data_IF_661158647879
#
_entry.id   IF_661158647879
#
_cell.length_a   1.000
_cell.length_b   1.000
_cell.length_c   1.000
_cell.angle_alpha   90.00
_cell.angle_beta   90.00
_cell.angle_gamma   90.00
#
_symmetry.space_group_name_H-M   'P 1'
#
loop_
_entity.id
_entity.type
_entity.pdbx_description
1 polymer ?
#
# COMPACT_ATOMS: atom_id res chain seq x y z
N UNK A 1 -15.71 0.95 13.31
CA UNK A 1 -15.66 1.88 12.16
C UNK A 1 -14.74 0.28 10.97
N UNK A 2 -13.84 0.22 11.20
CA UNK A 2 -13.47 -0.83 10.33
C UNK A 2 -14.51 -1.96 10.16
N UNK A 3 -14.92 -2.83 10.75
CA UNK A 3 -15.90 -4.19 10.39
C UNK A 3 -17.05 -3.30 9.69
N UNK A 4 -17.50 -1.96 9.86
CA UNK A 4 -19.12 -1.53 9.24
C UNK A 4 -18.22 -1.19 8.13
N UNK A 5 -17.03 -0.62 7.41
CA UNK A 5 -16.69 -0.48 5.93
C UNK A 5 -16.35 -1.52 5.58
N UNK A 6 -15.84 -2.78 6.30
CA UNK A 6 -15.26 -4.14 5.49
C UNK A 6 -16.61 -4.96 4.82
N UNK A 7 -17.76 -4.58 5.76
CA UNK A 7 -19.49 -5.24 5.29
C UNK A 7 -19.73 -4.68 4.27
N UNK A 8 -19.33 -3.74 3.14
CA UNK A 8 -19.67 -2.70 2.14
C UNK A 8 -18.65 -3.70 1.10
N UNK A 9 -17.72 -4.12 1.34
CA UNK A 9 -16.89 -5.25 0.42
C UNK A 9 -17.81 -6.33 -0.15
N UNK A 10 -19.01 -6.52 0.55
CA UNK A 10 -19.88 -7.67 -0.69
C UNK A 10 -19.21 -9.00 -1.16
N UNK A 11 -19.67 -8.25 -2.86
CA UNK A 11 -19.34 -9.07 -3.92
C UNK A 11 -17.62 -9.00 -4.25
N UNK A 12 -17.34 -8.01 -3.59
CA UNK A 12 -15.59 -8.40 -4.25
C UNK A 12 -14.61 -8.54 -3.28
N UNK A 13 -15.68 -9.80 -2.31
CA UNK A 13 -14.56 -10.23 -1.26
C UNK A 13 -13.06 -10.90 -1.96
N UNK A 14 -14.05 -11.68 -3.27
CA UNK A 14 -12.95 -12.84 -3.66
C UNK A 14 -11.50 -11.76 -4.22
N UNK A 15 -12.17 -11.00 -4.60
CA UNK A 15 -10.84 -10.12 -5.55
C UNK A 15 -10.17 -9.51 -4.62
N UNK A 16 -10.88 -8.88 -3.93
CA UNK A 16 -10.28 -8.33 -2.20
C UNK A 16 -8.76 -9.11 -1.73
N UNK A 17 -9.49 -10.87 -1.67
CA UNK A 17 -8.67 -11.42 -1.20
C UNK A 17 -7.63 -12.36 -2.09
N UNK A 18 -7.44 -12.03 -3.58
CA UNK A 18 -6.58 -12.34 -4.16
C UNK A 18 -5.81 -11.57 -4.80
N UNK A 19 -5.71 -10.62 -4.34
CA UNK A 19 -4.72 -8.91 -3.99
C UNK A 19 -3.73 -9.52 -3.50
N UNK A 20 -4.02 -9.79 -2.00
CA UNK A 20 -2.77 -9.82 -1.64
C UNK A 20 -2.24 -11.28 -1.78
N UNK A 21 -2.62 -12.71 -2.72
CA UNK A 21 -1.61 -13.48 -2.73
C UNK A 21 -1.25 -13.43 -3.91
N UNK A 22 -1.56 -12.90 -4.99
CA UNK A 22 -0.61 -11.77 -6.05
C UNK A 22 -0.11 -11.06 -5.99
N UNK A 23 0.26 -10.15 -5.27
CA UNK A 23 1.51 -9.56 -4.20
C UNK A 23 2.46 -10.45 -3.65
N UNK A 24 1.72 -11.33 -2.59
CA UNK A 24 2.53 -12.23 -2.28
C UNK A 24 3.80 -13.13 -3.07
N UNK A 25 3.00 -13.51 -4.43
CA UNK A 25 3.57 -14.84 -5.27
C UNK A 25 4.72 -13.35 -5.91
N UNK A 26 4.19 -12.33 -6.29
CA UNK A 26 5.06 -11.14 -7.01
C UNK A 26 6.27 -10.90 -5.77
N UNK A 27 6.57 -10.91 -4.61
CA UNK A 27 7.56 -10.48 -3.57
C UNK A 27 8.22 -11.72 -3.80
N UNK A 28 7.38 -13.14 -3.79
CA UNK A 28 8.56 -14.10 -3.47
C UNK A 28 9.36 -14.27 -5.00
N UNK A 29 8.63 -13.93 -6.51
CA UNK A 29 10.13 -13.93 -7.43
C UNK A 29 10.92 -12.58 -7.04
N UNK A 30 10.79 -11.47 -6.85
CA UNK A 30 11.30 -10.58 -6.62
C UNK A 30 12.29 -10.41 -5.80
N UNK A 31 12.21 -11.26 -5.06
CA UNK A 31 13.35 -11.68 -3.93
C UNK A 31 14.25 -13.27 -4.23
N UNK A 32 13.99 -13.71 -5.09
CA UNK A 32 14.69 -15.08 -5.93
C UNK A 32 15.41 -13.93 -6.71
N UNK A 33 15.35 -13.39 -7.61
CA UNK A 33 15.86 -12.83 -8.74
C UNK A 33 17.30 -12.78 -7.79
N UNK A 34 17.60 -11.41 -6.98
CA UNK A 34 18.66 -11.25 -6.39
C UNK A 34 19.90 -12.28 -6.19
N UNK A 35 19.24 -13.52 -5.73
CA UNK A 35 19.75 -14.86 -5.25
C UNK A 35 20.33 -15.76 -6.21
N UNK A 36 19.73 -15.46 -7.41
CA UNK A 36 19.91 -16.35 -8.77
C UNK A 36 21.14 -15.58 -9.23
N UNK A 37 20.73 -13.72 -9.26
CA UNK A 37 21.88 -13.27 -9.86
C UNK A 37 23.46 -13.80 -9.04
N UNK A 38 23.70 -13.66 -7.34
CA UNK A 38 24.38 -13.90 -6.54
C UNK A 38 24.84 -15.25 -7.05
N UNK A 39 24.68 -16.58 -7.28
CA UNK A 39 24.53 -17.47 -8.12
C UNK A 39 25.21 -17.75 -9.75
N UNK A 40 24.72 -16.71 -10.30
CA UNK A 40 25.50 -16.64 -11.62
C UNK A 40 26.58 -15.47 -11.70
N UNK A 41 26.98 -14.82 -10.41
CA UNK A 41 28.01 -14.33 -10.28
C UNK A 41 29.42 -15.17 -9.97
N UNK A 42 28.79 -16.14 -8.89
CA UNK A 42 29.70 -17.31 -8.29
C UNK A 42 30.35 -18.29 -9.68
N UNK A 43 29.18 -18.47 -10.41
CA UNK A 43 29.71 -19.28 -11.55
C UNK A 43 30.59 -18.74 -12.47
N UNK A 44 30.20 -17.28 -12.63
CA UNK A 44 31.23 -16.46 -13.76
C UNK A 44 32.81 -16.60 -13.19
N UNK A 45 33.04 -16.26 -11.97
CA UNK A 45 33.92 -16.19 -11.10
C UNK A 45 34.59 -17.04 -10.51
N UNK A 46 33.98 -18.44 -10.65
CA UNK A 46 34.35 -19.89 -11.62
C UNK A 46 35.13 -20.25 -12.90
N UNK A 47 34.40 -19.12 -14.20
CA UNK A 47 35.08 -19.58 -15.35
C UNK A 47 33.99 -20.42 -16.16
N UNK A 48 33.00 -20.45 -15.65
CA UNK A 48 31.52 -21.41 -16.56
C UNK A 48 31.91 -20.79 -17.96
N UNK A 49 31.31 -21.64 -18.71
CA UNK A 49 30.92 -21.72 -20.05
C UNK A 49 29.97 -20.69 -20.02
N UNK A 50 29.71 -19.81 -21.61
CA UNK A 50 29.35 -19.07 -22.46
C UNK A 50 27.18 -19.63 -21.85
N UNK A 51 27.40 -20.84 -22.21
CA UNK A 51 26.44 -21.45 -22.39
C UNK A 51 25.55 -21.66 -20.72
N UNK A 52 25.85 -21.26 -19.43
CA UNK A 52 25.64 -21.69 -18.99
C UNK A 52 25.16 -20.05 -18.20
N UNK A 53 25.77 -18.84 -18.68
CA UNK A 53 25.70 -17.58 -18.69
C UNK A 53 24.20 -17.15 -19.36
N UNK A 54 23.95 -17.81 -20.48
CA UNK A 54 23.09 -17.64 -21.26
C UNK A 54 21.78 -18.61 -20.65
N UNK A 55 22.22 -19.08 -19.58
CA UNK A 55 20.56 -19.92 -19.40
C UNK A 55 20.66 -19.38 -18.16
N UNK A 56 21.05 -18.53 -17.25
CA UNK A 56 20.80 -18.25 -15.83
C UNK A 56 20.32 -16.74 -16.46
N UNK A 57 20.64 -15.98 -18.06
CA UNK A 57 19.87 -15.08 -18.22
C UNK A 57 18.56 -15.44 -18.85
N UNK A 58 18.53 -16.19 -19.73
CA UNK A 58 16.78 -16.54 -19.79
C UNK A 58 15.90 -17.24 -18.86
N UNK A 59 16.51 -17.85 -17.68
CA UNK A 59 15.81 -17.98 -16.64
C UNK A 59 15.29 -16.77 -15.83
N UNK A 60 16.56 -15.31 -15.61
CA UNK A 60 16.36 -14.35 -15.02
C UNK A 60 14.87 -13.39 -15.65
N UNK A 61 15.15 -13.26 -16.80
CA UNK A 61 14.46 -12.69 -18.15
C UNK A 61 12.63 -13.62 -17.92
N UNK A 62 12.57 -14.78 -17.71
CA UNK A 62 11.48 -14.99 -17.39
C UNK A 62 10.68 -15.23 -15.98
N UNK A 63 11.93 -15.10 -15.12
CA UNK A 63 11.13 -14.81 -13.65
C UNK A 63 10.62 -13.10 -13.55
N UNK A 64 11.50 -12.03 -14.67
CA UNK A 64 11.18 -10.81 -14.42
C UNK A 64 9.84 -10.81 -14.93
N UNK A 65 9.72 -11.23 -16.24
CA UNK A 65 8.08 -11.30 -16.97
C UNK A 65 7.03 -12.22 -16.20
N UNK A 66 7.60 -13.13 -15.49
CA UNK A 66 6.71 -14.06 -14.17
C UNK A 66 5.79 -12.72 -13.14
N UNK A 67 7.12 -12.11 -12.58
CA UNK A 67 6.91 -11.36 -11.57
C UNK A 67 5.87 -10.01 -12.04
N UNK A 68 6.11 -9.56 -13.34
CA UNK A 68 5.44 -8.37 -14.26
C UNK A 68 4.46 -8.91 -14.15
N UNK A 69 3.95 -10.19 -14.63
CA UNK A 69 2.39 -10.60 -14.74
C UNK A 69 1.82 -10.82 -13.44
N UNK A 70 2.44 -11.44 -12.42
CA UNK A 70 1.53 -10.90 -11.09
C UNK A 70 1.36 -9.43 -10.48
N UNK A 71 2.42 -8.74 -10.98
CA UNK A 71 2.03 -7.45 -10.64
C UNK A 71 1.31 -6.75 -11.05
N UNK A 72 0.92 -6.88 -12.28
CA UNK A 72 -0.02 -6.40 -13.13
C UNK A 72 -1.58 -7.06 -12.91
N UNK A 73 -1.16 -8.17 -12.34
CA UNK A 73 -2.91 -8.72 -12.22
C UNK A 73 -3.49 -7.83 -10.46
N UNK A 74 -2.05 -8.21 -9.79
CA UNK A 74 -1.96 -7.49 -8.36
C UNK A 74 -3.03 -5.90 -8.46
N UNK A 75 -2.55 -5.33 -9.37
CA UNK A 75 -2.54 -3.83 -9.67
C UNK A 75 -3.99 -3.74 -10.53
N UNK A 76 -4.75 -4.57 -11.00
CA UNK A 76 -6.03 -4.98 -11.48
C UNK A 76 -6.65 -5.73 -10.75
N UNK A 77 -6.49 -6.34 -9.83
CA UNK A 77 -7.19 -7.01 -8.63
C UNK A 77 -7.70 -6.16 -7.82
N UNK A 78 -6.63 -5.09 -7.21
CA UNK A 78 -6.72 -4.22 -6.17
C UNK A 78 -7.33 -2.88 -6.79
N UNK A 79 -7.17 -2.55 -8.14
CA UNK A 79 -8.12 -1.38 -8.26
C UNK A 79 -9.16 -1.54 -8.53
N UNK A 80 -9.78 -2.99 -9.23
CA UNK A 80 -11.42 -3.51 -8.85
C UNK A 80 -12.10 -3.81 -7.75
N UNK A 81 -10.68 -4.25 -6.75
CA UNK A 81 -11.41 -4.11 -5.29
C UNK A 81 -11.94 -2.85 -4.46
N UNK A 82 -10.79 -2.05 -4.46
CA UNK A 82 -10.66 -0.66 -3.88
C UNK A 82 -11.90 0.48 -5.02
N UNK A 83 -12.64 0.07 -5.60
CA UNK A 83 -13.74 0.73 -6.76
C UNK A 83 -14.73 0.05 -6.11
N UNK A 84 -14.46 -1.16 -6.71
CA UNK A 84 -15.85 -2.17 -5.73
C UNK A 84 -16.29 -1.23 -4.78
N UNK A 85 -15.52 -1.71 -3.78
CA UNK A 85 -15.58 -0.91 -1.96
C UNK A 85 -16.70 0.33 -2.37
N UNK A 86 -15.81 1.64 -2.74
CA UNK A 86 -16.38 2.98 -2.93
C UNK A 86 -18.16 2.81 -3.73
N UNK A 87 -17.76 2.22 -5.06
CA UNK A 87 -19.49 1.91 -5.20
C UNK A 87 -20.29 1.47 -4.42
N UNK A 88 -19.72 0.75 -3.36
CA UNK A 88 -21.14 0.12 -2.53
C UNK A 88 -20.78 0.94 -1.21
N UNK A 89 -19.94 1.50 -0.89
CA UNK A 89 -20.23 2.57 0.33
C UNK A 89 -20.87 3.85 -0.66
N UNK A 90 -20.63 4.67 -1.64
CA UNK A 90 -21.55 5.29 -2.12
C UNK A 90 -22.60 5.05 -2.36
N UNK A 91 -23.30 4.03 -2.69
CA UNK A 91 -24.13 3.36 -2.51
C UNK A 91 -25.35 3.50 -1.54
N UNK A 92 -24.93 2.99 -0.39
CA UNK A 92 -25.62 2.47 1.42
C UNK A 92 -25.37 4.19 1.44
N UNK A 93 -24.39 4.95 1.37
CA UNK A 93 -24.14 6.43 1.90
C UNK A 93 -25.54 6.94 1.16
N UNK A 94 -25.80 7.52 0.26
CA UNK A 94 -26.76 8.03 -0.77
C UNK A 94 -28.30 7.16 -0.49
N UNK A 95 -28.17 5.81 -0.35
CA UNK A 95 -29.37 5.42 0.51
C UNK A 95 -30.05 5.65 2.06
N UNK A 96 -28.92 6.02 2.76
CA UNK A 96 -29.29 6.59 3.80
C UNK A 96 -29.45 8.14 4.14
N UNK A 97 -29.08 9.17 3.51
CA UNK A 97 -29.43 10.25 3.22
C UNK A 97 -30.37 10.05 2.32
N UNK A 98 -30.98 9.57 1.57
CA UNK A 98 -32.55 9.39 1.31
C UNK A 98 -33.07 9.40 2.51
N UNK A 99 -32.94 8.25 3.37
CA UNK A 99 -33.96 8.16 4.22
C UNK A 99 -33.60 8.75 5.59
N UNK A 100 -33.14 10.09 5.63
CA UNK A 100 -33.19 10.96 6.77
C UNK A 100 -34.57 11.84 6.52
N UNK A 101 -34.50 11.94 7.89
CA UNK A 101 -35.36 12.84 8.60
C UNK A 101 -35.46 14.44 8.14
N UNK A 102 -36.36 15.39 7.68
CA UNK A 102 -36.11 16.72 7.66
C UNK A 102 -34.93 17.40 9.28
N UNK A 103 -35.33 17.08 10.43
CA UNK A 103 -34.21 17.43 11.34
C UNK A 103 -32.73 16.67 10.80
N UNK A 104 -32.54 15.37 10.60
CA UNK A 104 -31.06 15.54 10.36
C UNK A 104 -30.41 16.08 8.95
N UNK A 105 -31.34 16.52 7.72
CA UNK A 105 -30.83 17.62 6.73
C UNK A 105 -30.54 18.48 7.26
N UNK A 106 -31.17 19.33 8.41
CA UNK A 106 -30.48 20.70 8.74
C UNK A 106 -29.37 20.66 9.73
N UNK A 107 -29.45 19.46 10.31
CA UNK A 107 -27.68 18.86 11.00
C UNK A 107 -26.44 18.66 9.90
N UNK A 108 -26.77 18.52 8.57
CA UNK A 108 -25.88 18.79 7.72
C UNK A 108 -26.33 19.01 6.48
N UNK A 109 -25.18 19.94 6.12
CA UNK A 109 -25.03 20.93 5.19
C UNK A 109 -25.12 20.83 4.23
N UNK A 110 -25.68 20.40 3.02
CA UNK A 110 -25.85 19.27 1.59
C UNK A 110 -24.39 19.28 0.66
N UNK A 111 -23.61 21.06 1.31
CA UNK A 111 -21.97 20.90 0.67
C UNK A 111 -21.45 19.33 1.59
N UNK A 112 -21.56 19.40 2.58
CA UNK A 112 -20.98 18.41 3.44
C UNK A 112 -21.24 16.96 3.15
N UNK A 113 -22.50 16.99 2.86
CA UNK A 113 -22.81 15.62 2.42
C UNK A 113 -22.35 15.12 0.99
N UNK A 114 -22.67 15.78 -0.08
CA UNK A 114 -21.71 16.50 -1.02
C UNK A 114 -20.25 15.79 -1.17
N UNK A 115 -19.10 16.36 -0.41
CA UNK A 115 -17.96 16.40 0.56
C UNK A 115 -18.10 14.79 0.86
N UNK A 116 -18.86 14.24 1.46
CA UNK A 116 -18.84 12.74 2.13
C UNK A 116 -18.85 12.00 1.09
N UNK A 117 -19.62 11.96 0.07
CA UNK A 117 -19.85 10.62 -1.52
C UNK A 117 -18.87 11.39 -1.95
N UNK A 118 -17.77 12.19 -2.25
CA UNK A 118 -17.16 12.47 -3.49
C UNK A 118 -15.71 12.34 -2.36
N UNK A 119 -15.41 13.52 -1.95
CA UNK A 119 -14.02 13.10 -1.07
C UNK A 119 -13.60 12.17 -0.03
N UNK A 120 -14.15 12.15 0.36
CA UNK A 120 -13.98 11.17 1.58
C UNK A 120 -14.35 9.56 1.48
N UNK A 121 -14.91 9.51 0.20
CA UNK A 121 -15.32 8.08 -0.18
C UNK A 121 -14.06 7.70 -1.00
N UNK A 122 -13.54 8.79 -1.61
CA UNK A 122 -12.05 7.84 -2.19
C UNK A 122 -11.10 8.33 -1.62
N UNK A 123 -10.87 8.92 -0.77
CA UNK A 123 -9.94 8.63 0.40
C UNK A 123 -9.83 7.15 1.38
N UNK A 124 -11.51 7.21 1.77
CA UNK A 124 -11.48 5.66 1.44
C UNK A 124 -10.91 4.96 0.86
N UNK A 125 -11.40 4.77 -0.05
CA UNK A 125 -10.65 3.90 -1.27
C UNK A 125 -9.40 3.70 -1.54
N UNK A 126 -8.56 4.91 -1.48
CA UNK A 126 -7.37 5.12 -1.72
C UNK A 126 -6.71 4.27 -0.78
N UNK A 127 -7.22 4.69 0.66
CA UNK A 127 -6.60 3.58 2.32
C UNK A 127 -6.55 2.39 1.67
N UNK A 128 -8.24 2.04 1.18
CA UNK A 128 -8.12 0.39 1.12
C UNK A 128 -7.07 -0.39 0.20
N UNK A 129 -6.61 0.71 -1.00
CA UNK A 129 -5.90 0.30 -2.18
C UNK A 129 -4.86 -0.19 -1.36
N UNK A 130 -3.76 0.93 -0.79
CA UNK A 130 -2.83 0.82 0.19
C UNK A 130 -2.80 -0.55 0.84
N UNK A 131 -4.06 -0.52 2.09
CA UNK A 131 -3.94 -1.77 2.92
C UNK A 131 -4.00 -2.97 2.45
N UNK A 132 -4.53 -3.00 1.05
CA UNK A 132 -4.38 -4.72 0.39
C UNK A 132 -3.37 -4.95 -0.59
N UNK A 133 -2.39 -3.75 -1.07
CA UNK A 133 -1.16 -4.12 -1.63
C UNK A 133 -0.31 -3.39 -0.75
N UNK A 134 -0.10 -2.35 -0.26
CA UNK A 134 1.34 -2.10 0.50
C UNK A 134 1.11 -2.68 1.90
N UNK A 135 0.83 -2.87 2.55
CA UNK A 135 0.71 -3.07 4.09
C UNK A 135 0.96 -4.62 3.87
N UNK A 136 0.63 -5.48 3.04
CA UNK A 136 0.82 -6.91 2.67
C UNK A 136 2.26 -6.88 2.32
N UNK A 137 2.33 -6.39 0.94
CA UNK A 137 3.74 -6.10 0.20
C UNK A 137 5.03 -6.02 1.33
N UNK A 138 5.08 -5.05 1.94
CA UNK A 138 6.15 -4.62 2.97
C UNK A 138 6.77 -5.70 3.70
N UNK A 139 5.40 -6.33 4.93
CA UNK A 139 6.28 -6.94 5.74
C UNK A 139 6.93 -8.12 4.96
N UNK A 140 6.10 -8.79 4.06
CA UNK A 140 6.50 -9.92 3.58
C UNK A 140 7.69 -9.97 3.11
N UNK A 141 8.25 -8.54 1.71
CA UNK A 141 9.37 -7.99 1.82
C UNK A 141 10.52 -8.19 2.55
N UNK A 142 10.26 -7.75 3.92
CA UNK A 142 11.21 -7.81 4.70
C UNK A 142 11.64 -8.84 5.30
N UNK A 143 10.32 -9.38 5.82
CA UNK A 143 10.73 -11.10 6.36
C UNK A 143 11.46 -11.88 4.92
N UNK A 144 11.15 -11.78 3.64
CA UNK A 144 11.93 -12.27 2.65
C UNK A 144 13.34 -12.22 2.34
N UNK A 145 13.60 -10.58 2.55
CA UNK A 145 15.07 -10.30 2.27
C UNK A 145 15.78 -10.48 3.54
N UNK A 146 15.13 -10.37 4.97
CA UNK A 146 15.91 -10.89 6.23
C UNK A 146 16.50 -12.42 5.89
N UNK A 147 15.73 -13.55 5.06
CA UNK A 147 15.66 -14.63 5.03
C UNK A 147 16.90 -14.91 3.98
N UNK A 148 16.73 -14.27 2.90
CA UNK A 148 17.86 -13.85 1.83
C UNK A 148 19.54 -13.70 2.52
N UNK A 149 19.20 -12.64 2.98
CA UNK A 149 20.14 -11.87 3.95
C UNK A 149 21.43 -13.00 4.66
N UNK A 150 20.60 -13.61 5.36
CA UNK A 150 21.08 -15.10 6.54
C UNK A 150 21.42 -16.42 5.39
N UNK A 151 20.82 -16.54 4.16
CA UNK A 151 21.35 -17.50 3.34
C UNK A 151 22.61 -16.86 2.63
N UNK A 152 22.44 -15.61 2.77
CA UNK A 152 23.62 -15.22 1.06
C UNK A 152 24.61 -15.07 2.35
N UNK A 153 24.57 -14.15 3.03
CA UNK A 153 26.04 -13.53 3.56
C UNK A 153 26.12 -14.28 4.76
N UNK A 154 24.91 -15.41 5.66
CA UNK A 154 25.47 -15.81 6.64
C UNK A 154 26.27 -15.14 7.88
N UNK A 155 27.04 -15.07 8.65
CA UNK A 155 26.97 -14.20 9.83
C UNK A 155 26.72 -13.03 9.71
N UNK A 156 27.64 -12.53 8.73
CA UNK A 156 27.32 -11.27 8.27
C UNK A 156 26.35 -10.68 8.55
N UNK A 157 25.18 -11.35 7.89
CA UNK A 157 23.66 -10.87 8.19
C UNK A 157 23.67 -10.41 9.26
N UNK A 158 24.25 -10.87 10.28
CA UNK A 158 23.77 -10.58 11.87
C UNK A 158 23.18 -8.80 11.86
N UNK A 159 24.38 -8.24 11.25
CA UNK A 159 24.08 -6.67 11.08
C UNK A 159 23.00 -6.20 10.71
N UNK A 160 21.97 -6.64 10.26
CA UNK A 160 20.58 -6.43 9.81
C UNK A 160 19.58 -6.51 10.86
N UNK A 161 20.09 -7.37 12.06
CA UNK A 161 19.28 -7.63 13.18
C UNK A 161 19.24 -6.36 14.00
N UNK A 162 20.33 -5.88 14.21
CA UNK A 162 20.75 -4.44 14.74
C UNK A 162 20.49 -3.27 13.89
N UNK A 163 20.42 -3.07 12.86
CA UNK A 163 20.29 -2.11 12.03
C UNK A 163 18.86 -2.05 11.70
N UNK A 164 18.16 -2.71 11.25
CA UNK A 164 16.26 -2.46 10.98
C UNK A 164 15.44 -1.91 12.61
N UNK A 165 16.52 -2.30 13.15
CA UNK A 165 15.44 -1.84 14.90
C UNK A 165 15.73 -0.07 15.25
N UNK A 166 17.19 -0.03 15.06
CA UNK A 166 17.75 0.92 15.22
C UNK A 166 17.31 2.40 14.38
N UNK A 167 16.95 1.76 12.82
CA UNK A 167 16.24 2.89 11.81
C UNK A 167 14.72 2.85 12.36
N UNK A 168 14.06 1.92 12.42
CA UNK A 168 12.51 1.71 13.02
C UNK A 168 12.37 2.70 14.22
N UNK A 169 13.34 2.43 15.41
CA UNK A 169 13.23 2.99 16.64
C UNK A 169 13.50 4.91 16.21
N UNK A 170 14.52 5.29 14.92
CA UNK A 170 15.01 6.22 14.55
C UNK A 170 14.00 7.10 13.78
N UNK A 171 13.25 6.13 12.91
CA UNK A 171 11.81 6.67 11.97
C UNK A 171 10.65 7.06 12.90
N UNK A 172 10.24 6.07 14.38
CA UNK A 172 9.70 6.72 15.26
C UNK A 172 10.04 7.84 16.12
N UNK A 173 10.94 8.22 16.75
CA UNK A 173 11.23 9.12 16.99
C UNK A 173 10.97 10.59 15.96
N UNK A 174 11.25 10.33 14.78
CA UNK A 174 10.83 11.51 13.51
C UNK A 174 9.74 11.64 13.56
N UNK A 175 8.61 10.73 13.37
CA UNK A 175 7.42 11.13 13.10
C UNK A 175 6.82 11.40 14.35
N UNK A 176 7.03 11.00 15.43
CA UNK A 176 6.88 11.79 16.71
C UNK A 176 6.97 12.60 17.04
N UNK A 177 8.10 13.60 16.47
CA UNK A 177 8.50 14.75 16.50
C UNK A 177 7.83 15.73 15.82
N UNK A 178 7.39 15.23 14.57
CA UNK A 178 7.15 15.89 13.18
C UNK A 178 5.77 15.51 12.98
N UNK A 179 4.68 14.91 13.75
CA UNK A 179 3.62 15.17 13.47
C UNK A 179 2.94 15.89 13.89
N UNK A 180 3.19 16.42 15.82
CA UNK A 180 2.55 17.45 16.13
C UNK A 180 3.33 19.01 15.52
N UNK A 181 4.18 19.10 15.21
CA UNK A 181 4.52 20.24 14.41
C UNK A 181 3.45 20.53 12.70
N UNK A 182 3.62 18.97 12.34
CA UNK A 182 2.20 19.28 11.22
C UNK A 182 0.99 19.56 11.69
N UNK A 183 0.80 19.05 12.62
CA UNK A 183 -0.97 19.74 13.16
C UNK A 183 -0.58 21.32 13.38
N UNK A 184 0.38 21.88 14.06
CA UNK A 184 0.51 23.27 14.07
C UNK A 184 0.60 24.20 12.96
N UNK A 185 1.34 23.24 12.04
CA UNK A 185 1.46 24.74 10.83
C UNK A 185 -0.52 24.17 10.30
N UNK A 186 -0.73 23.25 10.09
CA UNK A 186 -2.25 22.94 9.58
C UNK A 186 -3.52 23.85 10.30
N UNK A 187 -3.39 23.48 11.62
CA UNK A 187 -3.91 24.82 12.50
C UNK A 187 -3.69 26.00 12.04
N UNK A 188 -2.85 26.76 11.81
CA UNK A 188 -2.14 27.60 11.59
C UNK A 188 -2.74 28.62 9.96
N UNK A 189 -2.99 27.12 8.80
CA UNK A 189 -3.40 27.28 7.16
C UNK A 189 -4.68 27.80 7.61
N UNK A 190 -5.59 26.91 8.46
CA UNK A 190 -6.95 26.89 9.15
C UNK A 190 -7.39 28.48 9.31
N UNK A 191 -6.26 28.80 10.41
CA UNK A 191 -6.66 30.40 10.57
C UNK A 191 -6.69 30.82 9.60
N UNK A 192 -5.52 30.76 8.60
CA UNK A 192 -4.81 31.92 7.86
C UNK A 192 -6.58 31.93 6.77
N UNK A 193 -6.85 30.54 6.19
CA UNK A 193 -7.72 30.69 5.80
C UNK A 193 -9.13 31.49 6.09
N UNK A 194 -9.51 31.30 7.40
CA UNK A 194 -10.89 31.92 7.74
C UNK A 194 -10.41 33.14 8.01
N UNK A 195 -9.43 33.81 7.91
CA UNK A 195 -9.17 35.49 8.13
C UNK A 195 -9.22 35.64 6.57
N UNK A 196 -9.29 34.91 6.02
CA UNK A 196 -9.32 35.53 4.15
C UNK A 196 -10.70 35.48 3.65
N UNK A 197 -11.32 34.75 4.27
CA UNK A 197 -12.70 34.42 4.71
C UNK A 197 -13.44 35.26 4.70
N UNK A 198 -12.78 35.90 5.97
CA UNK A 198 -14.24 36.90 6.86
C UNK A 198 -13.86 38.05 6.21
N UNK A 199 -12.63 38.28 5.67
CA UNK A 199 -12.11 40.14 4.77
C UNK A 199 -12.40 39.58 3.28
N UNK A 200 -12.95 39.04 2.80
CA UNK A 200 -13.39 38.84 1.68
C UNK A 200 -14.87 38.64 1.55
N UNK A 201 -16.14 38.28 2.41
CA UNK A 201 -16.86 38.98 3.05
C UNK A 201 -17.45 39.94 3.63
N UNK A 202 -16.69 40.76 4.30
CA UNK A 202 -16.59 42.50 4.50
C UNK A 202 -16.46 43.12 3.63
#
# INVERSE_FOLDING_TARGET
>A
MIRELAKSIREYKKVSIMTPILVSMEVVMECLIPFIIANLVNQIKAGCEFQVIAVYGLVLVLMAGISLLFGAWAGNTCSTASCGLAKNLRKDMFYNIQNFSFENIDKFSASSLVTRLTTDVTNVQMAYMMIIRIAIRCPLMLIFAFIMAFVMGGKMAAIFLFVVPVLGFGLFLVIRRVMPLFRRVFKKYDALNSSIQENVKG
#
